data_IF_153560375114
#
_entry.id   IF_153560375114
#
_cell.length_a   1.000
_cell.length_b   1.000
_cell.length_c   1.000
_cell.angle_alpha   90.00
_cell.angle_beta   90.00
_cell.angle_gamma   90.00
#
_symmetry.space_group_name_H-M   'P 1'
#
loop_
_entity.id
_entity.type
_entity.pdbx_description
1 polymer ?
#
# COMPACT_ATOMS: atom_id res chain seq x y z
N UNK A 1 -1.38 -9.36 -16.57
CA UNK A 1 -2.20 -8.54 -15.67
C UNK A 1 -0.66 -8.10 -15.80
N UNK A 2 -1.07 -6.44 -15.70
CA UNK A 2 0.22 -5.99 -15.38
C UNK A 2 0.56 -5.06 -14.67
N UNK A 3 2.01 -4.55 -13.94
CA UNK A 3 2.24 -3.38 -13.41
C UNK A 3 3.61 -3.43 -13.50
N UNK A 4 4.19 -2.06 -13.10
CA UNK A 4 5.55 -1.28 -12.86
C UNK A 4 6.41 -2.17 -11.99
N UNK A 5 7.45 -2.63 -12.07
CA UNK A 5 8.46 -2.98 -10.77
C UNK A 5 9.90 -2.33 -11.11
N UNK A 6 9.72 -1.86 -9.78
CA UNK A 6 11.93 -1.08 -9.69
C UNK A 6 11.78 -0.20 -10.79
N UNK A 7 13.19 0.20 -10.64
CA UNK A 7 13.85 0.71 -11.95
C UNK A 7 13.73 0.77 -13.44
N UNK A 8 12.31 -0.48 -13.61
CA UNK A 8 12.04 -0.71 -14.98
C UNK A 8 11.09 -0.03 -15.97
N UNK A 9 11.44 0.52 -16.97
CA UNK A 9 10.48 0.82 -18.03
C UNK A 9 9.55 -0.34 -18.73
N UNK A 10 9.87 -1.28 -18.78
CA UNK A 10 8.95 -2.43 -19.00
C UNK A 10 8.32 -3.25 -18.05
N UNK A 11 6.99 -3.45 -18.71
CA UNK A 11 6.17 -3.97 -17.65
C UNK A 11 6.06 -5.62 -17.37
N UNK A 12 6.22 -5.26 -15.99
CA UNK A 12 5.68 -6.98 -15.28
C UNK A 12 4.14 -7.50 -15.47
N UNK A 13 4.56 -9.00 -16.09
CA UNK A 13 3.50 -9.40 -16.25
C UNK A 13 3.17 -10.24 -15.05
N UNK A 14 2.16 -10.12 -13.90
CA UNK A 14 1.96 -10.66 -13.09
C UNK A 14 1.65 -12.41 -12.96
N UNK A 15 1.12 -13.08 -14.37
CA UNK A 15 0.89 -14.25 -14.71
C UNK A 15 -0.48 -14.78 -14.18
N UNK A 16 -0.34 -16.08 -14.24
CA UNK A 16 -1.71 -16.63 -14.06
C UNK A 16 -1.13 -17.76 -12.44
N UNK A 17 -1.32 -16.19 -11.53
CA UNK A 17 -0.88 -17.41 -10.19
C UNK A 17 -2.14 -17.19 -8.96
N UNK A 18 -1.78 -18.39 -7.94
CA UNK A 18 -3.28 -18.32 -6.98
C UNK A 18 -3.64 -16.82 -6.83
N UNK A 19 -5.09 -16.70 -6.56
CA UNK A 19 -5.99 -15.43 -6.26
C UNK A 19 -5.20 -14.93 -4.44
N UNK A 20 -4.96 -15.87 -4.05
CA UNK A 20 -4.82 -16.07 -3.00
C UNK A 20 -3.27 -15.69 -2.49
N UNK A 21 -2.60 -15.59 -3.09
CA UNK A 21 -1.20 -15.38 -3.05
C UNK A 21 -0.61 -14.11 -3.09
N UNK A 22 -0.03 -13.34 -1.77
CA UNK A 22 0.38 -11.86 -1.16
C UNK A 22 1.45 -11.78 -1.89
N UNK A 23 1.63 -10.42 -1.93
CA UNK A 23 2.61 -9.73 -2.92
C UNK A 23 4.13 -10.05 -1.95
N UNK A 24 3.86 -9.97 -1.12
CA UNK A 24 5.31 -11.00 -0.15
C UNK A 24 5.80 -12.37 -0.73
N UNK A 25 4.69 -13.13 -0.96
CA UNK A 25 4.87 -14.43 -1.31
C UNK A 25 5.13 -14.26 -2.98
N UNK A 26 4.58 -13.66 -3.99
CA UNK A 26 4.94 -13.75 -5.10
C UNK A 26 6.58 -13.04 -5.59
N UNK A 27 6.81 -11.97 -4.58
CA UNK A 27 8.10 -11.32 -4.69
C UNK A 27 9.00 -12.34 -4.27
N UNK A 28 9.05 -13.45 -3.14
CA UNK A 28 10.59 -13.92 -2.78
C UNK A 28 10.17 -15.41 -4.04
N UNK A 29 9.03 -15.88 -4.38
CA UNK A 29 8.90 -16.97 -5.57
C UNK A 29 9.79 -16.55 -6.87
N UNK A 30 9.78 -15.01 -7.06
CA UNK A 30 10.61 -14.38 -8.36
C UNK A 30 11.65 -14.00 -7.71
N UNK A 31 12.49 -14.48 -6.70
CA UNK A 31 13.75 -14.18 -6.02
C UNK A 31 14.45 -12.78 -5.81
N UNK A 32 13.05 -12.32 -5.80
CA UNK A 32 13.71 -10.57 -4.62
C UNK A 32 12.90 -10.99 -3.29
N UNK A 33 14.00 -11.28 -2.84
CA UNK A 33 14.18 -11.52 -1.29
C UNK A 33 14.54 -11.01 -0.24
N UNK A 34 14.90 -9.80 -0.92
CA UNK A 34 15.04 -7.90 0.38
C UNK A 34 14.18 -7.77 0.73
N UNK A 35 12.59 -7.80 0.28
CA UNK A 35 11.29 -7.69 1.27
C UNK A 35 11.47 -8.90 2.41
N UNK A 36 10.87 -9.10 3.65
CA UNK A 36 11.16 -9.74 4.37
C UNK A 36 9.57 -10.56 5.00
N UNK A 37 9.02 -11.69 5.61
CA UNK A 37 8.30 -12.11 6.40
C UNK A 37 8.81 -11.94 7.66
N UNK A 38 8.52 -11.22 8.47
CA UNK A 38 8.32 -10.82 10.47
C UNK A 38 7.42 -11.60 10.92
N UNK A 39 6.25 -11.12 10.72
CA UNK A 39 4.78 -11.46 11.39
C UNK A 39 3.70 -12.11 10.66
N UNK A 40 3.77 -11.86 9.35
CA UNK A 40 2.64 -12.08 8.03
C UNK A 40 1.33 -11.44 8.79
N UNK A 41 1.28 -10.44 9.21
CA UNK A 41 -0.17 -9.60 9.85
C UNK A 41 -0.05 -8.17 9.66
N UNK A 42 0.61 -7.78 9.38
CA UNK A 42 1.12 -6.26 8.90
C UNK A 42 1.72 -5.58 10.33
N UNK A 43 1.89 -6.04 11.28
CA UNK A 43 2.44 -5.66 12.57
C UNK A 43 3.75 -5.03 12.68
N UNK A 44 4.87 -5.56 11.67
CA UNK A 44 6.19 -5.75 12.41
C UNK A 44 6.89 -4.43 11.18
N UNK A 45 6.25 -4.59 9.70
CA UNK A 45 6.51 -3.62 8.68
C UNK A 45 7.93 -4.63 8.33
N UNK A 46 8.41 -5.38 8.21
CA UNK A 46 9.56 -6.25 7.45
C UNK A 46 9.50 -6.59 6.16
N UNK A 47 8.09 -6.48 6.01
CA UNK A 47 7.61 -6.81 4.33
C UNK A 47 7.38 -5.28 3.91
N UNK A 48 7.55 -4.26 4.33
CA UNK A 48 7.17 -3.01 3.63
C UNK A 48 7.71 -3.08 2.27
N UNK A 49 7.00 -2.40 1.35
CA UNK A 49 7.27 -2.61 0.64
C UNK A 49 6.49 -1.03 -0.22
N UNK A 50 6.59 -0.18 -1.21
CA UNK A 50 6.07 1.01 -2.20
C UNK A 50 5.25 0.86 -3.23
N UNK A 51 4.27 1.25 -3.22
CA UNK A 51 2.96 1.40 -4.31
C UNK A 51 3.45 3.19 -4.89
N UNK A 52 3.73 2.91 -6.11
CA UNK A 52 3.17 4.29 -6.58
C UNK A 52 2.13 4.72 -7.40
N UNK A 53 1.54 5.24 -7.22
CA UNK A 53 -0.13 5.90 -7.98
C UNK A 53 -0.55 7.03 -8.23
N UNK A 54 -1.09 7.14 -9.31
CA UNK A 54 -1.15 8.15 -9.89
C UNK A 54 -2.39 8.65 -9.29
N UNK A 55 -1.96 10.50 -8.93
CA UNK A 55 -3.12 11.63 -7.72
C UNK A 55 -3.05 12.54 -8.80
N UNK A 56 -4.40 13.04 -8.73
CA UNK A 56 -4.32 14.13 -10.44
C UNK A 56 -5.14 15.43 -9.20
N UNK A 57 -4.41 16.76 -9.18
CA UNK A 57 -4.98 17.76 -7.93
C UNK A 57 -4.78 18.71 -9.22
N UNK A 58 -5.63 19.51 -9.25
CA UNK A 58 -5.54 20.74 -10.07
C UNK A 58 -4.59 20.59 -11.34
N UNK A 59 -5.45 19.79 -11.94
CA UNK A 59 -4.77 19.54 -13.65
C UNK A 59 -3.35 19.04 -13.40
N UNK A 60 -2.46 19.03 -12.56
CA UNK A 60 -1.26 18.23 -12.27
C UNK A 60 -1.54 16.80 -12.29
N UNK A 61 -0.76 15.63 -12.89
CA UNK A 61 -0.76 14.46 -12.47
C UNK A 61 1.08 14.33 -11.79
N UNK A 62 0.79 13.80 -10.33
CA UNK A 62 1.34 13.46 -9.84
C UNK A 62 1.98 11.59 -9.23
N UNK A 63 3.21 11.11 -8.86
CA UNK A 63 2.91 9.84 -8.72
C UNK A 63 2.78 10.01 -7.19
N UNK A 64 2.31 9.54 -6.47
CA UNK A 64 1.96 9.54 -5.04
C UNK A 64 2.88 7.96 -4.42
N UNK A 65 3.82 8.35 -3.71
CA UNK A 65 4.25 6.60 -2.95
C UNK A 65 4.45 6.09 -1.75
N UNK A 66 3.20 5.59 -1.88
CA UNK A 66 2.19 4.67 -0.42
C UNK A 66 2.96 3.56 0.05
N UNK A 67 3.40 3.49 0.97
CA UNK A 67 4.38 2.16 1.55
C UNK A 67 3.23 1.40 2.19
N UNK A 68 3.49 -0.08 2.03
CA UNK A 68 2.39 -1.14 1.95
C UNK A 68 3.01 -2.24 3.13
N UNK A 69 2.13 -3.01 3.34
CA UNK A 69 2.45 -4.36 3.74
C UNK A 69 2.19 -5.44 3.22
N UNK A 70 3.84 -5.92 2.29
CA UNK A 70 3.60 -7.01 1.35
C UNK A 70 2.59 -8.29 1.90
N UNK A 71 2.91 -8.70 3.06
CA UNK A 71 2.56 -10.01 3.75
C UNK A 71 0.28 -9.47 3.67
N UNK A 72 -0.09 -8.73 3.71
CA UNK A 72 -0.72 -8.63 3.68
C UNK A 72 -1.80 -8.13 2.36
N UNK A 73 -1.38 -7.37 1.41
CA UNK A 73 -1.81 -7.01 0.23
C UNK A 73 -1.42 -8.74 -0.72
N UNK A 74 -2.60 -8.38 -1.46
CA UNK A 74 -3.11 -9.66 -2.32
C UNK A 74 -1.99 -9.16 -3.83
N UNK A 75 -1.53 -10.23 -4.26
CA UNK A 75 -0.65 -10.13 -5.70
C UNK A 75 -1.54 -9.36 -6.82
N UNK A 76 -2.90 -9.91 -6.98
CA UNK A 76 -3.04 -8.85 -7.47
C UNK A 76 -3.83 -7.73 -7.49
N UNK A 77 -3.88 -6.91 -6.37
CA UNK A 77 -3.97 -5.94 -6.05
C UNK A 77 -2.69 -4.87 -6.46
N UNK A 78 -1.66 -4.87 -7.36
CA UNK A 78 -0.67 -4.49 -8.31
C UNK A 78 -0.84 -4.12 -9.33
N UNK A 79 -2.34 -4.43 -10.04
CA UNK A 79 -2.59 -4.55 -11.19
C UNK A 79 -2.85 -2.75 -11.95
N UNK A 80 -1.96 -2.30 -12.42
CA UNK A 80 -2.08 -0.82 -12.67
C UNK A 80 -1.24 -0.25 -11.70
N UNK A 81 -0.55 -0.59 -10.78
CA UNK A 81 0.35 0.12 -10.16
C UNK A 81 1.78 -0.39 -10.15
N UNK A 82 2.37 0.83 -9.44
CA UNK A 82 4.31 0.93 -9.29
C UNK A 82 4.56 -0.14 -8.40
N UNK A 83 5.12 -1.15 -8.05
CA UNK A 83 5.78 -1.36 -7.18
C UNK A 83 7.23 -1.15 -7.43
N UNK A 84 7.59 -0.71 -5.86
CA UNK A 84 9.01 -0.38 -5.49
C UNK A 84 9.12 -1.45 -4.31
N UNK A 85 10.84 -2.15 -4.33
CA UNK A 85 11.23 -2.95 -3.62
C UNK A 85 12.46 -2.43 -3.11
N UNK A 86 13.33 -2.90 -1.88
CA UNK A 86 14.44 -2.41 -1.37
C UNK A 86 15.63 -3.16 -2.94
N UNK A 87 15.49 -3.80 -3.61
CA UNK A 87 16.35 -4.49 -4.56
C UNK A 87 16.03 -3.35 -5.63
N UNK A 88 15.39 -2.30 -5.45
CA UNK A 88 14.96 -1.23 -6.62
C UNK A 88 16.06 -0.38 -6.86
N UNK A 89 16.41 0.13 -5.63
CA UNK A 89 16.49 1.33 -5.10
C UNK A 89 17.93 1.65 -5.13
N UNK A 90 18.93 0.65 -5.49
CA UNK A 90 20.20 1.56 -6.10
C UNK A 90 20.18 1.35 -7.37
N UNK A 91 20.32 2.38 -7.84
CA UNK A 91 21.37 2.90 -9.30
C UNK A 91 22.65 2.58 -9.83
N UNK A 92 22.94 1.06 -10.13
CA UNK A 92 24.35 1.64 -11.00
C UNK A 92 25.65 1.40 -9.77
N UNK A 93 24.74 0.83 -8.59
CA UNK A 93 25.80 0.60 -7.62
C UNK A 93 25.74 1.98 -6.77
N UNK A 94 25.10 2.66 -6.81
CA UNK A 94 24.92 4.50 -6.10
C UNK A 94 23.73 3.64 -5.40
N UNK A 95 23.66 3.57 -3.85
CA UNK A 95 23.27 3.41 -3.14
C UNK A 95 21.62 5.05 -3.48
N UNK A 96 20.56 4.54 -3.05
CA UNK A 96 19.69 5.75 -2.90
C UNK A 96 19.97 6.38 -1.37
N UNK A 97 19.39 7.38 -1.45
CA UNK A 97 19.49 8.17 -0.21
C UNK A 97 18.65 7.71 1.20
N UNK A 98 17.70 7.07 1.49
CA UNK A 98 17.18 6.10 2.01
C UNK A 98 18.62 4.72 2.50
N UNK A 99 18.54 4.20 1.79
CA UNK A 99 19.70 3.65 1.78
C UNK A 99 20.99 3.87 3.01
N UNK A 100 21.54 4.60 1.71
CA UNK A 100 22.96 5.61 2.43
C UNK A 100 22.95 6.00 3.78
N UNK A 101 21.47 6.62 4.11
CA UNK A 101 22.13 7.14 5.58
C UNK A 101 21.76 6.31 6.89
N UNK A 102 20.94 5.22 6.35
CA UNK A 102 20.65 3.42 7.10
C UNK A 102 22.46 3.46 7.34
N UNK A 103 23.36 3.58 6.29
CA UNK A 103 24.84 3.11 6.28
C UNK A 103 25.31 3.99 7.47
N UNK A 104 25.32 4.83 7.20
CA UNK A 104 25.96 6.23 7.73
C UNK A 104 25.50 6.53 9.33
N UNK A 105 24.28 6.67 9.60
CA UNK A 105 23.79 6.75 10.99
C UNK A 105 23.96 5.39 11.86
N UNK A 106 24.39 4.39 11.55
CA UNK A 106 24.59 3.35 11.93
C UNK A 106 22.98 2.80 12.38
N UNK A 107 21.73 2.85 11.27
CA UNK A 107 20.78 2.33 11.19
C UNK A 107 20.51 0.99 11.39
N UNK A 108 21.18 -0.03 11.36
CA UNK A 108 21.08 -1.38 11.17
C UNK A 108 22.09 -2.24 11.74
N UNK A 109 21.60 -3.70 12.81
CA UNK A 109 22.52 -4.27 13.48
C UNK A 109 22.34 -5.66 12.41
N UNK A 110 21.34 -5.95 13.38
CA UNK A 110 20.91 -7.83 12.50
C UNK A 110 20.58 -7.99 10.80
N UNK A 111 20.02 -6.30 10.77
CA UNK A 111 19.61 -6.28 9.37
C UNK A 111 18.72 -6.60 8.73
N UNK A 112 17.60 -7.62 9.71
CA UNK A 112 16.08 -8.36 9.10
C UNK A 112 15.18 -6.93 8.61
N UNK A 113 15.21 -6.04 10.07
CA UNK A 113 14.08 -5.34 9.65
C UNK A 113 14.31 -3.81 8.63
N UNK A 114 16.13 -4.11 8.18
CA UNK A 114 16.68 -2.58 7.54
C UNK A 114 15.61 -2.32 6.10
N UNK A 115 15.38 -3.33 5.15
CA UNK A 115 14.63 -3.31 3.99
C UNK A 115 13.23 -2.66 4.55
N UNK A 116 12.34 -3.19 5.52
CA UNK A 116 11.50 -2.48 5.76
C UNK A 116 11.66 -1.28 5.95
N UNK A 117 12.59 -0.73 6.75
CA UNK A 117 12.85 0.42 7.51
C UNK A 117 13.45 1.45 6.37
N UNK A 118 13.90 1.00 5.30
CA UNK A 118 14.58 1.26 4.29
C UNK A 118 13.13 1.90 3.25
N UNK A 119 12.66 1.26 3.33
CA UNK A 119 11.21 1.56 1.95
C UNK A 119 10.28 2.18 3.01
N UNK A 120 10.49 2.30 4.25
CA UNK A 120 8.82 3.72 4.32
C UNK A 120 9.73 5.10 4.49
N UNK A 121 11.07 4.97 4.54
CA UNK A 121 11.71 6.15 4.23
C UNK A 121 12.42 6.58 3.18
N UNK A 122 12.40 5.79 1.93
CA UNK A 122 11.91 5.96 0.41
C UNK A 122 10.82 7.06 -0.22
N UNK A 123 9.81 5.90 0.57
CA UNK A 123 8.15 6.65 0.68
C UNK A 123 8.53 8.32 1.08
N UNK A 124 8.88 8.33 2.59
CA UNK A 124 8.75 9.14 3.02
C UNK A 124 9.97 10.75 1.98
N UNK A 125 10.74 10.32 1.45
CA UNK A 125 11.88 10.97 0.77
C UNK A 125 11.19 11.19 -0.33
N UNK A 126 10.22 10.45 -1.00
CA UNK A 126 9.31 10.78 -2.63
C UNK A 126 8.49 11.79 -2.24
N UNK A 127 7.76 11.49 -1.29
CA UNK A 127 6.99 12.64 -0.85
C UNK A 127 6.70 13.99 0.11
N UNK A 128 8.25 14.24 0.11
CA UNK A 128 8.31 15.30 1.09
C UNK A 128 9.96 15.97 0.43
N UNK A 129 9.64 17.04 1.04
CA UNK A 129 11.22 17.85 0.88
C UNK A 129 11.69 18.58 1.74
N UNK A 130 11.05 18.09 2.99
CA UNK A 130 11.85 18.69 4.37
C UNK A 130 10.94 17.87 5.38
N UNK A 131 11.76 17.45 6.51
CA UNK A 131 10.73 16.40 7.44
C UNK A 131 10.89 17.02 8.56
N UNK A 132 9.78 16.65 9.57
CA UNK A 132 10.23 16.84 11.26
C UNK A 132 9.98 15.78 11.88
N UNK A 133 9.98 15.60 13.46
CA UNK A 133 10.11 14.36 13.86
C UNK A 133 8.83 13.93 13.97
N UNK A 134 7.69 14.11 13.81
CA UNK A 134 6.42 14.02 13.74
C UNK A 134 6.55 13.16 12.51
N UNK A 135 6.45 13.76 11.44
CA UNK A 135 6.44 12.79 10.06
C UNK A 135 7.36 11.54 9.90
N UNK A 136 8.55 11.68 10.12
CA UNK A 136 9.52 11.08 10.63
C UNK A 136 8.64 9.49 11.23
N UNK A 137 8.22 9.94 12.61
CA UNK A 137 7.41 8.85 13.32
C UNK A 137 6.45 8.28 13.04
N UNK A 138 5.41 9.20 11.99
CA UNK A 138 4.45 8.74 10.99
C UNK A 138 4.94 7.84 10.11
N UNK A 139 5.95 7.83 9.60
CA UNK A 139 6.25 7.13 8.41
C UNK A 139 6.86 5.66 8.94
N UNK A 140 7.92 5.89 9.84
CA UNK A 140 7.93 4.63 10.76
C UNK A 140 7.13 3.56 11.61
N UNK A 141 6.32 4.57 11.85
CA UNK A 141 5.01 3.87 12.56
C UNK A 141 4.88 2.58 12.64
N UNK A 142 4.85 1.75 11.15
CA UNK A 142 4.70 0.41 10.89
C UNK A 142 6.28 -0.56 11.28
N UNK A 143 7.39 0.15 11.40
CA UNK A 143 8.24 -0.98 11.17
C UNK A 143 9.05 -0.93 13.01
N UNK A 144 9.06 -2.06 13.23
CA UNK A 144 9.46 -2.36 14.26
C UNK A 144 11.08 -3.12 14.01
N UNK A 145 11.76 -2.41 15.13
CA UNK A 145 13.18 -2.82 15.41
C UNK A 145 13.71 -3.87 16.50
N UNK A 146 14.09 -4.50 16.69
CA UNK A 146 14.95 -5.18 18.02
C UNK A 146 15.87 -4.99 18.70
N UNK A 147 17.09 -4.06 17.49
CA UNK A 147 18.21 -4.34 17.98
C UNK A 147 18.58 -2.82 18.39
N UNK A 148 18.38 -1.64 17.63
CA UNK A 148 18.83 -0.58 17.22
C UNK A 148 18.63 0.38 18.35
N UNK A 149 17.34 0.08 19.26
CA UNK A 149 17.15 1.51 19.64
C UNK A 149 16.38 2.68 19.13
N UNK A 150 15.96 2.40 17.91
CA UNK A 150 15.60 3.30 16.82
C UNK A 150 16.05 4.95 16.69
N UNK A 151 16.74 5.45 17.70
CA UNK A 151 17.57 7.04 17.64
C UNK A 151 18.38 6.55 16.39
N UNK A 152 19.33 5.69 15.99
CA UNK A 152 19.84 5.63 14.74
C UNK A 152 19.56 6.08 13.38
N UNK A 153 17.87 5.19 13.82
CA UNK A 153 16.92 5.09 12.43
C UNK A 153 16.42 6.62 12.01
N UNK A 154 16.06 7.12 13.22
CA UNK A 154 15.43 8.47 13.11
C UNK A 154 16.66 9.84 12.80
N UNK A 155 17.86 9.39 12.89
CA UNK A 155 18.52 10.18 12.95
C UNK A 155 19.32 9.99 11.02
N UNK A 156 19.22 8.50 10.56
CA UNK A 156 19.29 8.34 8.96
C UNK A 156 18.23 9.01 8.62
N UNK A 157 16.75 9.34 8.86
CA UNK A 157 15.77 9.97 8.42
C UNK A 157 15.85 11.51 8.30
N UNK A 158 16.52 11.96 9.33
CA UNK A 158 17.16 13.71 9.06
C UNK A 158 18.14 13.41 8.08
N UNK A 159 19.02 13.11 8.38
CA UNK A 159 20.48 13.11 7.80
C UNK A 159 20.16 12.91 5.65
N UNK A 160 19.20 12.29 5.38
CA UNK A 160 18.63 11.76 4.40
C UNK A 160 17.91 13.07 3.24
N UNK A 161 17.43 14.49 4.48
CA UNK A 161 16.89 15.55 4.35
C UNK A 161 17.83 16.76 4.17
N UNK A 162 19.01 16.60 5.13
CA UNK A 162 19.98 17.76 5.63
C UNK A 162 21.39 17.62 4.79
N UNK A 163 21.53 16.72 3.62
CA UNK A 163 22.74 16.50 2.68
C UNK A 163 22.32 17.46 1.62
N UNK A 164 23.42 18.20 1.71
CA UNK A 164 23.48 19.37 0.69
C UNK A 164 23.57 18.81 -0.48
N UNK A 165 22.21 19.69 -1.44
CA UNK A 165 21.75 18.91 -2.88
C UNK A 165 22.77 19.28 -4.23
N UNK A 166 23.75 18.94 -3.89
CA UNK A 166 24.77 18.51 -5.57
C UNK A 166 24.87 17.33 -5.58
N UNK A 167 24.06 16.20 -5.29
CA UNK A 167 23.76 14.92 -5.81
C UNK A 167 22.89 15.01 -6.29
N UNK A 168 22.80 14.21 -7.96
CA UNK A 168 21.85 13.95 -8.72
C UNK A 168 20.62 13.53 -7.72
N UNK A 169 19.59 14.15 -8.57
CA UNK A 169 18.32 13.38 -8.32
C UNK A 169 17.94 11.53 -7.98
N UNK A 170 17.47 10.86 -7.40
CA UNK A 170 17.41 9.56 -7.66
C UNK A 170 16.51 9.47 -8.42
N UNK A 171 17.12 7.80 -9.10
CA UNK A 171 16.27 7.95 -10.16
C UNK A 171 14.48 8.10 -10.20
N UNK A 172 13.96 7.76 -9.46
CA UNK A 172 12.23 7.96 -9.06
C UNK A 172 11.97 9.41 -9.92
N UNK A 173 12.76 10.71 -8.84
CA UNK A 173 12.37 11.61 -8.87
C UNK A 173 13.17 12.32 -10.23
N UNK A 174 13.77 11.51 -11.27
CA UNK A 174 14.45 11.62 -12.43
C UNK A 174 13.71 11.16 -13.42
N UNK A 175 12.88 10.27 -13.56
CA UNK A 175 12.28 9.66 -14.01
C UNK A 175 10.60 9.90 -14.13
N UNK A 176 10.45 10.45 -13.50
CA UNK A 176 8.81 10.90 -12.99
C UNK A 176 7.73 11.00 -13.88
N UNK A 177 8.31 11.76 -15.06
CA UNK A 177 7.56 12.03 -15.98
C UNK A 177 6.73 10.62 -17.01
N UNK A 178 8.44 9.60 -16.87
CA UNK A 178 7.99 8.68 -18.02
C UNK A 178 7.20 7.85 -17.23
N UNK A 179 7.29 7.41 -15.53
CA UNK A 179 6.86 6.29 -15.00
C UNK A 179 4.76 7.12 -14.70
N UNK A 180 4.81 8.35 -14.93
CA UNK A 180 3.61 9.07 -15.16
C UNK A 180 3.13 8.35 -16.17
N UNK A 181 3.73 8.47 -17.20
CA UNK A 181 3.06 8.03 -18.54
C UNK A 181 2.81 6.81 -18.48
N UNK A 182 3.61 5.57 -17.91
CA UNK A 182 3.27 4.59 -18.35
C UNK A 182 2.06 3.78 -17.43
N UNK A 183 2.17 4.60 -16.16
CA UNK A 183 1.19 4.42 -15.58
C UNK A 183 -0.39 5.29 -15.80
N UNK A 184 -0.34 6.00 -16.70
CA UNK A 184 -1.17 6.45 -17.37
C UNK A 184 -2.16 5.51 -18.20
N UNK A 185 -1.05 4.51 -18.78
CA UNK A 185 -1.36 4.29 -19.96
C UNK A 185 -2.40 2.14 -19.31
N UNK A 186 -1.51 2.06 -18.28
CA UNK A 186 -1.38 1.41 -17.18
C UNK A 186 -2.83 1.39 -16.60
N UNK A 187 -3.19 2.37 -16.27
CA UNK A 187 -4.57 3.08 -15.70
C UNK A 187 -5.90 3.00 -16.37
N UNK A 188 -6.33 1.75 -17.15
CA UNK A 188 -7.39 1.81 -17.31
C UNK A 188 -8.12 0.46 -16.63
N UNK A 189 -9.03 0.92 -15.58
CA UNK A 189 -10.09 -0.15 -15.79
C UNK A 189 -10.94 -0.65 -16.07
N UNK A 190 -10.67 -2.46 -16.07
CA UNK A 190 -11.26 -3.05 -16.82
C UNK A 190 -11.89 -4.20 -16.11
N UNK A 191 -13.19 -4.92 -16.09
CA UNK A 191 -13.59 -5.97 -15.45
C UNK A 191 -12.61 -7.30 -16.22
N UNK A 192 -12.14 -7.83 -15.02
CA UNK A 192 -10.87 -8.78 -15.10
C UNK A 192 -12.13 -9.87 -14.47
N UNK A 193 -11.89 -11.53 -15.31
CA UNK A 193 -12.83 -12.53 -14.44
C UNK A 193 -11.59 -13.80 -15.11
N UNK A 194 -11.17 -14.19 -13.56
CA UNK A 194 -10.31 -15.66 -14.16
C UNK A 194 -10.79 -16.80 -12.96
N UNK A 195 -9.92 -18.27 -13.74
CA UNK A 195 -9.79 -19.14 -13.10
C UNK A 195 -8.62 -19.24 -12.82
N UNK A 196 -8.22 -20.00 -11.91
CA UNK A 196 -6.63 -20.78 -11.49
C UNK A 196 -7.49 -21.87 -10.76
N UNK A 197 -6.51 -23.04 -11.69
CA UNK A 197 -6.84 -24.31 -11.38
C UNK A 197 -5.61 -24.96 -10.49
N UNK A 198 -5.32 -25.66 -9.55
CA UNK A 198 -4.82 -26.37 -8.98
C UNK A 198 -4.66 -27.37 -8.34
N UNK A 199 -4.11 -28.72 -9.24
CA UNK A 199 -4.99 -29.76 -8.91
C UNK A 199 -6.52 -30.20 -9.02
N UNK A 200 -7.12 -30.33 -7.83
CA UNK A 200 -8.77 -30.90 -8.03
C UNK A 200 -9.71 -29.57 -7.91
N UNK A 201 -8.95 -28.03 -7.39
CA UNK A 201 -9.50 -26.90 -7.21
C UNK A 201 -9.54 -25.86 -8.22
N UNK A 202 -10.97 -25.48 -8.26
CA UNK A 202 -10.78 -24.17 -9.26
C UNK A 202 -10.71 -23.30 -8.13
N UNK A 203 -10.18 -21.95 -8.57
CA UNK A 203 -10.47 -20.43 -7.62
C UNK A 203 -10.37 -19.41 -8.45
N UNK A 204 -11.46 -18.58 -8.28
CA UNK A 204 -11.98 -17.54 -8.96
C UNK A 204 -11.60 -16.58 -8.67
N UNK A 205 -11.38 -15.41 -9.63
CA UNK A 205 -11.16 -14.20 -9.22
C UNK A 205 -11.83 -12.82 -9.79
N UNK A 206 -12.69 -12.37 -9.86
CA UNK A 206 -13.23 -11.12 -10.05
C UNK A 206 -12.77 -9.87 -10.11
N UNK A 207 -12.50 -8.89 -10.82
CA UNK A 207 -12.45 -7.55 -10.54
C UNK A 207 -13.09 -6.47 -11.71
N UNK A 208 -14.63 -6.48 -10.81
CA UNK A 208 -15.36 -5.31 -11.61
C UNK A 208 -14.74 -3.92 -11.92
N UNK A 209 -15.28 -3.22 -13.19
CA UNK A 209 -14.71 -2.00 -12.92
C UNK A 209 -15.78 -0.93 -12.70
N UNK A 210 -17.21 -1.34 -12.52
CA UNK A 210 -18.03 -0.21 -12.61
C UNK A 210 -19.17 -1.32 -11.50
N UNK A 211 -20.17 -0.41 -10.92
CA UNK A 211 -21.16 -0.83 -10.19
C UNK A 211 -22.03 -1.77 -10.24
N UNK A 212 -22.37 -1.70 -11.22
CA UNK A 212 -23.31 -2.73 -11.70
C UNK A 212 -22.54 -4.16 -12.83
N UNK A 213 -21.40 -3.99 -13.02
CA UNK A 213 -20.05 -5.32 -13.11
C UNK A 213 -20.45 -6.02 -11.72
N UNK A 214 -20.08 -4.80 -10.57
CA UNK A 214 -20.09 -5.83 -9.69
C UNK A 214 -21.19 -6.10 -9.12
N UNK A 215 -22.31 -5.61 -9.31
CA UNK A 215 -24.05 -6.26 -8.36
C UNK A 215 -24.04 -7.54 -9.61
N UNK A 216 -23.62 -7.49 -11.01
CA UNK A 216 -23.64 -8.73 -11.99
C UNK A 216 -23.14 -10.13 -11.47
N UNK A 217 -21.77 -9.61 -10.52
CA UNK A 217 -20.83 -10.95 -10.41
C UNK A 217 -21.64 -11.21 -9.14
N UNK A 218 -21.48 -10.06 -7.64
CA UNK A 218 -22.08 -10.69 -6.78
C UNK A 218 -23.80 -11.40 -6.26
N UNK A 219 -24.60 -11.44 -7.32
CA UNK A 219 -25.60 -11.81 -7.51
C UNK A 219 -25.74 -13.22 -8.05
N UNK A 220 -24.07 -13.43 -9.18
CA UNK A 220 -24.37 -15.06 -9.43
C UNK A 220 -23.27 -16.02 -8.51
N UNK A 221 -22.75 -14.92 -7.33
CA UNK A 221 -21.60 -15.62 -6.52
C UNK A 221 -22.10 -15.42 -5.21
N UNK A 222 -23.00 -15.65 -4.78
CA UNK A 222 -23.57 -15.29 -3.57
C UNK A 222 -22.62 -15.43 -1.80
N UNK A 223 -21.62 -16.04 -1.99
CA UNK A 223 -20.71 -16.81 -1.37
C UNK A 223 -18.80 -16.42 -1.51
N UNK A 224 -18.71 -15.26 -2.31
CA UNK A 224 -18.00 -14.82 -2.65
C UNK A 224 -17.15 -13.74 -1.48
N UNK A 225 -15.92 -13.89 -1.36
CA UNK A 225 -15.10 -12.93 -0.51
C UNK A 225 -14.82 -11.63 -1.25
N UNK A 226 -15.77 -10.35 -0.95
CA UNK A 226 -15.41 -9.02 -1.30
C UNK A 226 -13.91 -9.29 -1.21
N UNK A 227 -12.79 -8.24 -1.72
CA UNK A 227 -12.10 -7.70 -1.09
C UNK A 227 -11.55 -5.79 -1.84
N UNK A 228 -11.66 -5.19 -1.12
CA UNK A 228 -10.83 -3.81 -1.22
C UNK A 228 -8.99 -4.20 -1.18
N UNK A 229 -8.57 -3.83 -0.07
CA UNK A 229 -7.89 -3.98 0.96
C UNK A 229 -7.05 -5.39 1.41
N UNK A 230 -7.98 -5.22 1.80
CA UNK A 230 -7.87 -7.02 2.74
C UNK A 230 -7.03 -7.41 3.83
N UNK A 231 -6.73 -5.71 4.79
CA UNK A 231 -5.64 -5.95 5.41
C UNK A 231 -6.23 -6.79 6.94
N UNK A 232 -7.67 -7.27 7.13
CA UNK A 232 -8.21 -7.81 8.17
C UNK A 232 -8.74 -9.37 7.20
N UNK A 233 -9.07 -9.31 6.31
CA UNK A 233 -9.54 -10.42 5.53
C UNK A 233 -7.94 -11.57 5.37
N UNK A 234 -7.03 -11.23 4.55
CA UNK A 234 -5.81 -11.69 4.55
C UNK A 234 -5.56 -12.54 5.84
N UNK A 235 -5.35 -11.92 6.76
CA UNK A 235 -5.17 -12.35 7.98
C UNK A 235 -5.78 -14.43 8.03
N UNK A 236 -6.87 -14.52 7.56
CA UNK A 236 -7.81 -16.03 7.28
C UNK A 236 -6.43 -16.62 6.26
N UNK A 237 -6.04 -15.76 5.08
CA UNK A 237 -5.01 -16.74 4.33
C UNK A 237 -3.74 -16.82 5.05
N UNK A 238 -2.85 -15.80 5.58
CA UNK A 238 -1.92 -16.37 6.05
C UNK A 238 -1.74 -16.65 7.72
N UNK A 239 -2.69 -16.37 8.75
CA UNK A 239 -2.37 -16.63 9.99
C UNK A 239 -3.13 -17.83 10.43
N UNK A 240 -4.26 -18.13 9.47
CA UNK A 240 -4.98 -18.91 9.77
C UNK A 240 -5.60 -19.89 8.45
N UNK A 241 -4.27 -20.14 7.08
CA UNK A 241 -4.26 -20.14 6.20
C UNK A 241 -5.11 -21.45 5.83
N UNK A 242 -6.30 -20.45 5.45
CA UNK A 242 -7.46 -20.44 4.39
C UNK A 242 -7.21 -19.95 3.74
N UNK A 243 -7.94 -20.41 2.30
CA UNK A 243 -7.76 -20.41 0.96
C UNK A 243 -9.22 -19.98 0.28
N UNK A 244 -9.12 -18.96 0.06
CA UNK A 244 -10.86 -18.13 -0.75
C UNK A 244 -10.85 -18.99 -1.69
N UNK A 245 -12.07 -19.66 -1.94
CA UNK A 245 -12.23 -20.21 -3.41
C UNK A 245 -13.14 -19.07 -4.78
N UNK A 246 -13.22 -18.02 -4.23
CA UNK A 246 -13.79 -16.61 -4.58
C UNK A 246 -13.61 -15.35 -4.44
N UNK A 247 -12.52 -15.10 -4.93
CA UNK A 247 -12.25 -13.17 -4.56
C UNK A 247 -12.88 -12.48 -5.62
N UNK A 248 -13.70 -11.69 -4.74
CA UNK A 248 -14.23 -10.45 -5.96
C UNK A 248 -13.58 -8.95 -5.49
N UNK A 249 -12.46 -8.89 -6.10
CA UNK A 249 -12.07 -7.13 -5.90
C UNK A 249 -12.57 -6.27 -6.30
N UNK A 250 -12.86 -5.52 -5.22
CA UNK A 250 -13.75 -4.12 -5.53
C UNK A 250 -12.72 -2.74 -5.98
N UNK A 251 -11.49 -3.11 -6.21
CA UNK A 251 -10.35 -2.08 -6.69
C UNK A 251 -10.13 -1.51 -7.58
N UNK A 252 -11.35 -1.80 -8.78
CA UNK A 252 -11.14 -0.99 -9.66
C UNK A 252 -12.43 -0.90 -10.47
N UNK A 253 -13.42 -0.78 -8.99
CA UNK A 253 -14.59 -0.05 -9.37
C UNK A 253 -14.42 1.64 -8.72
N UNK A 254 -14.50 2.08 -10.01
CA UNK A 254 -14.21 3.78 -9.66
C UNK A 254 -15.12 4.31 -8.30
N UNK A 255 -15.83 4.36 -8.79
CA UNK A 255 -17.23 4.60 -8.12
C UNK A 255 -17.26 4.21 -6.64
N UNK A 256 -16.32 3.45 -6.22
CA UNK A 256 -16.12 3.34 -4.68
C UNK A 256 -15.30 3.56 -3.78
N UNK A 257 -14.13 4.54 -5.11
CA UNK A 257 -13.21 5.59 -4.45
C UNK A 257 -13.04 6.66 -4.80
N UNK A 258 -14.60 6.96 -4.52
CA UNK A 258 -14.99 8.83 -5.00
C UNK A 258 -14.75 9.30 -3.60
N UNK A 259 -14.51 10.44 -3.06
CA UNK A 259 -14.83 11.33 -2.04
C UNK A 259 -15.64 12.07 -2.74
N UNK A 260 -17.16 12.93 -2.16
CA UNK A 260 -17.67 13.90 -2.03
C UNK A 260 -17.94 14.97 -1.02
N UNK A 261 -17.34 15.87 -1.06
CA UNK A 261 -17.68 16.57 -0.16
C UNK A 261 -18.47 17.53 -0.45
N UNK A 262 -20.10 17.71 0.41
CA UNK A 262 -20.56 18.95 -0.07
C UNK A 262 -20.97 19.46 1.04
N UNK A 263 -21.29 21.00 1.09
CA UNK A 263 -21.41 21.36 2.15
C UNK A 263 -22.96 21.20 3.14
N UNK A 264 -23.19 20.11 3.30
CA UNK A 264 -23.97 19.15 4.06
C UNK A 264 -23.81 18.04 4.53
N UNK A 265 -23.31 17.26 3.93
CA UNK A 265 -22.79 15.81 3.80
C UNK A 265 -21.42 15.44 3.14
N UNK A 266 -20.78 14.47 3.80
CA UNK A 266 -19.55 14.02 2.95
C UNK A 266 -19.47 12.25 2.58
N UNK A 267 -19.49 12.32 1.35
CA UNK A 267 -19.55 11.06 0.73
C UNK A 267 -18.23 10.13 0.67
N UNK A 268 -17.99 9.20 1.21
CA UNK A 268 -16.80 8.63 1.19
C UNK A 268 -17.10 6.93 0.71
N UNK A 269 -16.61 6.77 -0.42
CA UNK A 269 -16.58 5.70 -1.50
C UNK A 269 -15.71 4.54 -0.40
N UNK A 270 -16.61 3.51 -0.64
CA UNK A 270 -16.45 1.90 0.46
C UNK A 270 -14.48 1.56 0.18
N UNK A 271 -14.21 1.85 -1.24
CA UNK A 271 -12.57 1.65 -1.52
C UNK A 271 -11.56 2.92 -1.60
N UNK A 272 -11.86 3.68 -0.50
CA UNK A 272 -11.54 4.81 -0.39
C UNK A 272 -10.00 4.47 1.10
N UNK A 273 -8.96 4.23 0.94
CA UNK A 273 -7.96 4.34 2.31
C UNK A 273 -8.31 4.80 3.14
N UNK A 274 -8.00 4.71 4.45
CA UNK A 274 -7.60 5.84 5.06
C UNK A 274 -7.05 6.86 5.36
N UNK A 275 -5.86 7.01 4.91
CA UNK A 275 -4.76 7.46 4.27
C UNK A 275 -5.21 8.59 3.14
N UNK A 276 -6.02 8.11 2.11
CA UNK A 276 -7.24 9.13 1.02
C UNK A 276 -8.16 9.59 2.00
N UNK A 277 -8.97 9.22 2.63
CA UNK A 277 -9.79 9.66 3.30
C UNK A 277 -9.61 11.03 4.82
N UNK A 278 -8.20 10.76 5.23
CA UNK A 278 -8.20 11.21 6.40
C UNK A 278 -7.96 12.95 6.56
N UNK A 279 -7.76 13.62 5.41
CA UNK A 279 -7.82 15.00 4.87
C UNK A 279 -9.21 15.62 4.88
N UNK A 280 -10.66 15.20 4.65
CA UNK A 280 -11.74 15.45 4.21
C UNK A 280 -12.42 15.28 5.49
N UNK A 281 -12.03 13.96 6.15
CA UNK A 281 -12.52 13.54 7.80
C UNK A 281 -11.92 14.85 8.75
N UNK A 282 -10.78 15.02 8.51
CA UNK A 282 -10.01 16.16 9.21
C UNK A 282 -10.91 17.65 9.62
N UNK A 283 -10.75 17.64 8.20
CA UNK A 283 -11.42 19.25 7.97
C UNK A 283 -13.14 19.02 8.28
N UNK A 284 -13.50 17.72 8.00
CA UNK A 284 -15.27 18.31 8.50
C UNK A 284 -15.19 18.06 10.29
N UNK A 285 -13.66 17.01 10.96
CA UNK A 285 -14.05 16.97 12.08
C UNK A 285 -13.02 16.96 12.87
N UNK A 286 -12.35 18.13 12.96
CA UNK A 286 -10.48 18.07 13.03
C UNK A 286 -10.09 17.30 14.85
N UNK A 287 -10.83 16.90 15.61
CA UNK A 287 -10.62 16.05 16.30
C UNK A 287 -10.42 14.34 15.94
N UNK A 288 -10.94 14.49 15.20
CA UNK A 288 -10.56 13.07 14.69
C UNK A 288 -8.67 13.01 14.19
N UNK A 289 -8.30 14.31 13.88
CA UNK A 289 -7.05 13.93 13.81
C UNK A 289 -5.78 13.38 15.10
N UNK A 290 -5.97 13.47 16.44
CA UNK A 290 -5.11 12.73 16.93
C UNK A 290 -5.57 11.09 16.90
N UNK A 291 -7.16 10.75 16.41
CA UNK A 291 -7.36 9.55 16.75
C UNK A 291 -6.74 9.35 15.65
N UNK A 292 -7.04 9.33 14.56
CA UNK A 292 -6.58 8.59 13.19
C UNK A 292 -5.18 8.72 12.94
N UNK A 293 -4.18 9.32 14.26
CA UNK A 293 -2.64 9.25 14.19
C UNK A 293 -2.60 7.94 15.19
N UNK A 294 -3.61 7.41 15.66
CA UNK A 294 -3.34 6.55 16.62
C UNK A 294 -4.17 4.93 16.44
N UNK A 295 -4.95 5.43 14.99
CA UNK A 295 -4.89 4.16 14.30
C UNK A 295 -4.22 3.43 13.84
N UNK A 296 -3.87 2.42 13.12
CA UNK A 296 -3.09 1.45 13.24
C UNK A 296 -1.68 2.04 12.67
N UNK A 297 -1.00 1.41 11.54
CA UNK A 297 0.23 2.15 11.24
C UNK A 297 0.04 2.57 9.69
N UNK A 298 1.46 3.77 9.16
CA UNK A 298 0.90 4.40 7.97
C UNK A 298 0.89 2.97 6.91
N UNK A 299 1.49 2.20 6.76
CA UNK A 299 1.43 1.20 5.64
C UNK A 299 0.45 0.80 5.80
N UNK A 300 -0.38 0.42 7.03
CA UNK A 300 -2.02 0.14 6.74
C UNK A 300 -2.87 0.70 6.72
N UNK A 301 -2.73 2.10 6.92
CA UNK A 301 -3.86 2.96 6.51
C UNK A 301 -3.67 3.21 5.49
N UNK A 302 -2.80 2.98 4.18
CA UNK A 302 -2.20 3.43 2.85
C UNK A 302 -2.87 2.59 2.61
N UNK A 303 -3.50 1.23 2.73
CA UNK A 303 -4.08 0.11 1.97
C UNK A 303 -5.85 0.06 2.78
N UNK A 304 -5.62 -0.29 3.82
CA UNK A 304 -6.92 -0.03 4.81
C UNK A 304 -7.73 0.76 4.32
N UNK A 305 -9.14 0.11 3.92
CA UNK A 305 -10.34 0.72 3.04
C UNK A 305 -11.36 0.99 4.47
N UNK A 306 -12.27 2.69 4.40
CA UNK A 306 -13.29 2.75 5.46
C UNK A 306 -14.10 1.85 4.88
N UNK A 307 -14.43 1.29 4.11
CA UNK A 307 -15.87 0.94 4.19
C UNK A 307 -15.44 -0.87 4.35
N UNK A 308 -13.99 -1.45 3.89
CA UNK A 308 -13.89 -2.68 4.28
C UNK A 308 -13.55 -2.63 6.26
N UNK A 309 -13.10 -2.13 6.48
CA UNK A 309 -13.24 -1.86 8.32
C UNK A 309 -14.59 -1.99 9.04
N UNK A 310 -15.52 -0.94 8.08
CA UNK A 310 -16.96 -1.66 8.51
C UNK A 310 -17.54 -2.61 8.55
N UNK A 311 -17.47 -3.38 6.89
CA UNK A 311 -17.54 -4.53 6.71
C UNK A 311 -17.38 -5.73 7.43
N UNK A 312 -15.96 -5.72 7.99
CA UNK A 312 -15.44 -6.32 8.92
C UNK A 312 -16.36 -6.80 10.36
N UNK A 313 -16.94 -5.40 10.60
CA UNK A 313 -17.66 -5.61 11.87
C UNK A 313 -16.52 -6.39 13.21
N UNK A 314 -15.69 -5.56 13.37
CA UNK A 314 -14.70 -6.17 14.38
C UNK A 314 -14.79 -5.33 15.35
N UNK A 315 -15.85 -6.59 16.88
CA UNK A 315 -16.02 -5.98 17.86
C UNK A 315 -14.80 -4.50 18.36
N UNK A 316 -13.91 -4.92 18.38
CA UNK A 316 -12.82 -3.51 18.77
C UNK A 316 -12.66 -2.37 17.12
N UNK A 317 -13.22 -2.59 16.08
CA UNK A 317 -13.27 -1.28 15.07
C UNK A 317 -13.25 -0.38 15.60
N UNK A 318 -12.02 0.82 15.22
CA UNK A 318 -11.94 2.21 16.03
C UNK A 318 -12.89 3.10 14.70
N UNK A 319 -13.28 2.77 13.78
CA UNK A 319 -13.98 4.02 12.88
C UNK A 319 -15.56 3.49 12.92
N UNK A 320 -16.26 2.15 12.83
CA UNK A 320 -17.74 2.53 13.44
C UNK A 320 -18.35 2.98 14.29
N UNK A 321 -17.25 3.45 15.71
CA UNK A 321 -17.83 3.87 16.68
C UNK A 321 -18.00 5.40 16.68
N UNK A 322 -17.34 5.92 15.67
CA UNK A 322 -17.02 7.38 15.15
C UNK A 322 -18.27 7.29 14.20
N UNK A 323 -18.22 6.77 13.56
CA UNK A 323 -19.66 6.95 12.42
C UNK A 323 -20.81 6.72 13.07
N UNK A 324 -21.25 5.74 14.21
CA UNK A 324 -22.44 5.99 14.79
C UNK A 324 -22.51 7.08 15.73
N UNK A 325 -21.52 7.73 16.30
CA UNK A 325 -21.97 8.89 16.89
C UNK A 325 -21.79 9.67 15.80
N UNK A 326 -21.71 10.06 14.66
CA UNK A 326 -21.59 11.16 13.83
C UNK A 326 -23.33 11.08 12.78
N UNK A 327 -23.94 9.95 13.37
CA UNK A 327 -25.46 9.41 13.01
C UNK A 327 -24.85 8.85 10.89
N UNK A 328 -24.03 8.40 10.57
CA UNK A 328 -23.04 8.23 9.81
C UNK A 328 -24.08 7.10 9.08
#
# INVERSE_FOLDING_TARGET
MYFLLNQNSTLTDLGAINPNTTVLEWLRDNQLVGTKEGCASGDCGACTAVIGEIVTNNKSSNIEYKSINTCMALAYGLVGKHLVTVEGLAEEGKLHPSQKAMVLENGSQCGFCTPGFVMSLFALYQNKNSVDLHQINEALSGNLCRCTGYKPIIAAAFSMFNEKSDEPLDYYKKNQKNITKILGELNNPKHISLSYKKSNKTIKYDAPSTINELSNVLINSTSANIIAAGTDLSLEITQAMKEFSHIVSVNQVIELKEIKDNAKELDIGAAVSYEDAASSLISNWPDLGPFLQRFASLPIKNWATIGGNIANASPIGDMPPVLIALDA
#
